data_IF_223773781214
#
_entry.id   IF_223773781214
#
_cell.length_a   1.000
_cell.length_b   1.000
_cell.length_c   1.000
_cell.angle_alpha   90.00
_cell.angle_beta   90.00
_cell.angle_gamma   90.00
#
_symmetry.space_group_name_H-M   'P 1'
#
loop_
_entity.id
_entity.type
_entity.pdbx_description
1 polymer ?
#
# COMPACT_ATOMS: atom_id res chain seq x y z
N UNK A 1 9.00 -36.86 4.53
CA UNK A 1 8.36 -35.94 4.94
C UNK A 1 8.68 -34.77 5.47
N UNK A 2 10.43 -34.82 5.31
CA UNK A 2 11.13 -32.92 5.76
C UNK A 2 11.32 -32.21 4.25
N UNK A 3 11.33 -33.09 2.88
CA UNK A 3 11.50 -32.44 1.52
C UNK A 3 10.18 -31.79 1.16
N UNK A 4 8.96 -32.33 1.79
CA UNK A 4 7.69 -31.05 1.41
C UNK A 4 8.24 -29.88 2.97
N UNK A 5 8.46 -30.00 3.82
CA UNK A 5 8.21 -29.12 4.73
C UNK A 5 8.99 -28.10 4.06
N UNK A 6 10.04 -28.13 4.03
CA UNK A 6 11.11 -27.53 3.42
C UNK A 6 10.43 -26.46 1.95
N UNK A 7 9.89 -26.67 0.98
CA UNK A 7 9.59 -26.09 0.26
C UNK A 7 8.34 -25.09 0.84
N UNK A 8 7.52 -25.86 1.51
CA UNK A 8 6.52 -24.91 1.76
C UNK A 8 6.79 -24.27 2.81
N UNK A 9 7.58 -24.21 3.74
CA UNK A 9 8.44 -23.04 4.28
C UNK A 9 8.94 -21.95 3.37
N UNK A 10 9.55 -22.24 2.56
CA UNK A 10 10.04 -21.45 1.19
C UNK A 10 9.41 -20.45 0.81
N UNK A 11 7.94 -21.31 -0.13
CA UNK A 11 6.83 -20.98 -0.33
C UNK A 11 6.18 -20.22 0.65
N UNK A 12 5.84 -19.99 1.41
CA UNK A 12 5.18 -19.66 2.61
C UNK A 12 6.40 -18.20 2.93
N UNK A 13 7.30 -18.41 3.51
CA UNK A 13 8.03 -17.33 3.70
C UNK A 13 8.30 -15.92 2.08
N UNK A 14 8.18 -16.63 0.78
CA UNK A 14 8.05 -15.46 0.04
C UNK A 14 6.81 -14.87 0.02
N UNK A 15 5.62 -15.80 0.09
CA UNK A 15 4.40 -14.99 0.20
C UNK A 15 4.48 -13.66 1.04
N UNK A 16 4.60 -14.54 2.66
CA UNK A 16 4.86 -13.35 3.52
C UNK A 16 5.00 -12.50 3.47
N UNK A 17 7.13 -12.30 2.91
CA UNK A 17 7.58 -11.09 2.49
C UNK A 17 6.73 -10.08 1.18
N UNK A 18 6.02 -10.75 0.45
CA UNK A 18 4.85 -10.28 -0.43
C UNK A 18 4.03 -8.97 0.53
N UNK A 19 3.46 -9.91 1.26
CA UNK A 19 2.22 -9.43 1.99
C UNK A 19 2.90 -8.43 2.65
N UNK A 20 4.15 -8.56 3.47
CA UNK A 20 4.64 -7.37 4.24
C UNK A 20 5.11 -5.94 3.52
N UNK A 21 5.32 -6.79 2.44
CA UNK A 21 5.50 -5.00 1.64
C UNK A 21 4.50 -4.25 1.30
N UNK A 22 3.32 -4.94 0.58
CA UNK A 22 1.94 -4.77 0.28
C UNK A 22 1.52 -3.79 1.28
N UNK A 23 1.56 -4.93 2.62
CA UNK A 23 0.84 -3.92 3.98
C UNK A 23 1.55 -2.37 4.22
N UNK A 24 3.11 -2.26 4.22
CA UNK A 24 4.20 -1.33 4.49
C UNK A 24 3.36 -0.42 3.27
N UNK A 25 4.14 -0.70 1.83
CA UNK A 25 3.18 0.12 0.85
C UNK A 25 1.84 0.73 1.22
N UNK A 26 0.90 0.29 1.45
CA UNK A 26 -0.33 0.65 2.05
C UNK A 26 -0.23 1.74 3.20
N UNK A 27 0.71 1.47 4.02
CA UNK A 27 0.73 1.99 5.18
C UNK A 27 1.97 3.52 4.74
N UNK A 28 2.66 3.38 3.99
CA UNK A 28 3.40 4.37 3.35
C UNK A 28 2.26 5.38 2.70
N UNK A 29 1.23 5.01 2.66
CA UNK A 29 0.37 6.19 1.62
C UNK A 29 0.70 5.96 -0.19
N UNK A 30 1.46 4.57 -0.40
CA UNK A 30 1.74 4.00 -1.72
C UNK A 30 0.31 3.41 -2.48
N UNK A 31 -0.65 3.69 -1.70
CA UNK A 31 -2.35 3.56 -2.29
C UNK A 31 -3.05 4.20 -3.22
N UNK A 32 -2.56 5.28 -3.55
CA UNK A 32 -3.12 6.26 -4.21
C UNK A 32 -1.97 6.41 -5.95
N UNK A 33 -3.03 6.68 -6.70
CA UNK A 33 -2.08 6.75 -8.22
C UNK A 33 -0.88 7.44 -8.14
N UNK A 34 -0.30 7.26 -9.24
CA UNK A 34 1.13 7.28 -8.77
C UNK A 34 1.52 8.52 -9.03
N UNK A 35 0.72 9.23 -9.68
CA UNK A 35 0.57 11.07 -9.11
C UNK A 35 0.34 11.56 -8.58
N UNK A 36 1.02 12.18 -7.15
CA UNK A 36 0.61 12.75 -6.00
C UNK A 36 -0.52 13.57 -5.76
N UNK A 37 -0.37 13.69 -4.56
CA UNK A 37 -1.87 15.06 -4.74
C UNK A 37 -1.74 16.08 -6.15
N UNK A 38 -0.84 16.56 -6.15
CA UNK A 38 -0.70 17.61 -7.33
C UNK A 38 -1.53 17.43 -8.62
N UNK A 39 -1.74 16.14 -9.48
CA UNK A 39 -1.99 15.35 -10.34
C UNK A 39 -3.56 15.26 -10.57
N UNK A 40 -3.93 14.72 -9.16
CA UNK A 40 -4.95 14.22 -8.79
C UNK A 40 -6.60 14.77 -8.68
N UNK A 41 -7.05 14.42 -9.65
CA UNK A 41 -8.40 14.92 -10.36
C UNK A 41 -9.02 14.83 -9.63
N UNK A 42 -9.25 14.16 -8.21
CA UNK A 42 -9.91 14.58 -7.13
C UNK A 42 -8.97 15.78 -5.82
N UNK A 43 -8.30 16.44 -6.50
CA UNK A 43 -7.60 17.09 -5.19
C UNK A 43 -8.46 17.73 -4.45
N UNK A 44 -9.10 18.79 -5.18
CA UNK A 44 -10.10 19.51 -4.26
C UNK A 44 -11.05 18.85 -3.63
N UNK A 45 -11.31 17.81 -3.54
CA UNK A 45 -12.33 17.32 -2.50
C UNK A 45 -11.20 16.56 -0.96
N UNK A 46 -10.23 15.84 -1.67
CA UNK A 46 -9.61 15.57 -0.77
C UNK A 46 -8.78 16.12 0.44
N UNK A 47 -8.58 17.40 -0.03
CA UNK A 47 -8.42 18.51 1.46
C UNK A 47 -9.53 19.91 1.35
N UNK A 48 -10.25 19.28 1.72
CA UNK A 48 -11.66 20.24 1.97
C UNK A 48 -11.18 21.06 3.01
N UNK A 49 -10.24 21.93 3.10
CA UNK A 49 -10.05 23.30 4.28
C UNK A 49 -11.14 23.59 4.57
N UNK A 50 -12.02 23.10 5.31
CA UNK A 50 -13.02 24.31 6.19
C UNK A 50 -12.64 25.37 6.86
N UNK A 51 -12.97 26.03 6.64
CA UNK A 51 -13.14 27.49 7.14
C UNK A 51 -11.67 28.45 6.58
N UNK A 52 -12.45 29.10 5.65
CA UNK A 52 -12.30 30.68 5.81
C UNK A 52 -13.67 31.17 4.51
N UNK A 53 -14.47 32.07 5.59
CA UNK A 53 -15.12 33.21 4.64
C UNK A 53 -14.76 34.23 3.98
N UNK A 54 -15.35 33.94 2.20
CA UNK A 54 -15.43 34.51 1.40
C UNK A 54 -16.25 33.88 0.22
#
# INVERSE_FOLDING_TARGET
MISSAIILALLGGVVALIIRGIIKNKKSGKSGCGCGCSGCAMNGSCHSAKNKLD
#
